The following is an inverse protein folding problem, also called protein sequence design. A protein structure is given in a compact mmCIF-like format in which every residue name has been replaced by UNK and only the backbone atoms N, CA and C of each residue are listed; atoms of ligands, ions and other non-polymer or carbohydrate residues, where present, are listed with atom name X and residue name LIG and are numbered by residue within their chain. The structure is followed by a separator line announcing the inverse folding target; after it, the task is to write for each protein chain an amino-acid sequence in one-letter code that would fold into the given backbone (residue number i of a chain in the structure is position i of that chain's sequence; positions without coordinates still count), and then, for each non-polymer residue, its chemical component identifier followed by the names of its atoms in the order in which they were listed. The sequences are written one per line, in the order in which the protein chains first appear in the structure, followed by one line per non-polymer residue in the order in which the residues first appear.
data_IF_454902040928
#
_entry.id   IF_454902040928
#
_cell.length_a   1.000
_cell.length_b   1.000
_cell.length_c   1.000
_cell.angle_alpha   90.00
_cell.angle_beta   90.00
_cell.angle_gamma   90.00
#
_symmetry.space_group_name_H-M   'P 1'
#
loop_
_entity.id
_entity.type
_entity.pdbx_description
1 polymer ?
#
# COMPACT_ATOMS: atom_id res chain seq x y z
N UNK A 1 6.60 -7.62 5.44
CA UNK A 1 6.35 -8.67 5.39
C UNK A 1 5.33 -9.31 5.12
N UNK A 2 4.15 -8.70 6.02
CA UNK A 2 2.65 -8.87 5.74
C UNK A 2 2.18 -8.56 4.35
N UNK A 3 2.30 -7.20 3.76
CA UNK A 3 1.55 -6.67 2.38
C UNK A 3 1.85 -7.46 1.60
N UNK A 4 3.14 -7.69 1.72
CA UNK A 4 3.82 -9.07 0.91
C UNK A 4 2.99 -10.07 0.11
N UNK A 5 2.74 -10.90 1.15
CA UNK A 5 2.06 -11.75 1.21
C UNK A 5 0.59 -11.71 0.78
N UNK A 6 -0.17 -10.53 1.59
CA UNK A 6 -1.34 -10.59 0.98
C UNK A 6 -1.31 -10.07 -0.59
N UNK A 7 -0.09 -8.89 -1.06
CA UNK A 7 -0.45 -8.64 -2.49
C UNK A 7 -0.07 -9.89 -3.21
N UNK A 8 1.03 -11.12 -3.21
CA UNK A 8 0.61 -12.22 -3.54
C UNK A 8 -0.46 -12.61 -3.56
N UNK A 9 -1.39 -13.16 -2.67
CA UNK A 9 -2.69 -14.06 -2.18
C UNK A 9 -3.50 -13.02 -3.38
N UNK A 10 -4.02 -11.86 -3.25
CA UNK A 10 -4.83 -10.91 -4.12
C UNK A 10 -4.44 -10.42 -5.45
N UNK A 11 -3.00 -11.19 -5.99
CA UNK A 11 -2.43 -10.73 -7.02
C UNK A 11 -2.36 -9.45 -7.68
N UNK A 12 -2.24 -8.65 -6.55
CA UNK A 12 -1.64 -7.36 -6.70
C UNK A 12 -0.23 -7.55 -6.99
N UNK A 13 0.13 -6.91 -8.26
CA UNK A 13 1.62 -6.96 -8.54
C UNK A 13 1.85 -5.00 -8.61
N UNK A 14 0.70 -4.59 -8.43
CA UNK A 14 1.25 -3.49 -8.89
C UNK A 14 1.58 -2.75 -7.94
N UNK A 15 1.77 -3.04 -6.68
CA UNK A 15 2.44 -2.08 -5.13
C UNK A 15 4.27 -2.21 -5.34
N UNK A 16 4.22 -0.90 -4.91
CA UNK A 16 6.01 -0.87 -5.18
C UNK A 16 6.07 -1.37 -3.34
N UNK A 17 6.40 -2.56 -3.23
CA UNK A 17 7.13 -2.74 -1.61
C UNK A 17 8.78 -2.40 -1.61
N UNK A 18 9.15 -1.52 -2.44
CA UNK A 18 10.81 -1.25 -2.36
C UNK A 18 10.58 0.42 -2.00
N UNK A 19 9.23 0.57 -1.73
CA UNK A 19 8.64 2.50 -1.48
C UNK A 19 8.17 2.34 0.09
N UNK A 20 8.51 2.93 0.83
CA UNK A 20 7.95 3.69 2.47
C UNK A 20 6.75 3.83 2.09
N UNK A 21 5.29 3.15 2.40
CA UNK A 21 4.06 3.37 2.25
C UNK A 21 3.71 4.87 3.01
N UNK A 22 4.73 5.31 3.96
CA UNK A 22 4.45 6.59 4.62
C UNK A 22 5.38 7.70 4.15
N UNK A 23 6.36 7.38 3.45
CA UNK A 23 7.01 8.46 2.30
C UNK A 23 6.58 8.99 1.12
N UNK A 24 5.30 9.00 1.30
CA UNK A 24 4.10 9.73 0.47
C UNK A 24 4.78 10.00 -1.08
N UNK A 25 5.07 8.77 -1.53
CA UNK A 25 6.00 8.62 -2.75
C UNK A 25 4.89 7.45 -3.70
N UNK A 26 4.43 7.63 -4.30
CA UNK A 26 3.83 6.79 -5.41
C UNK A 26 4.07 5.36 -5.72
N UNK A 27 2.96 4.71 -5.75
CA UNK A 27 3.27 3.00 -5.77
C UNK A 27 2.43 2.44 -4.62
N UNK A 28 2.04 2.91 -3.61
CA UNK A 28 0.88 2.18 -2.67
C UNK A 28 -0.73 2.46 -3.29
N UNK A 29 -0.56 3.43 -4.34
CA UNK A 29 -1.96 3.64 -4.90
C UNK A 29 -2.14 3.22 -6.44
N UNK A 30 -2.89 2.75 -7.00
CA UNK A 30 -3.26 3.19 -8.40
C UNK A 30 -4.71 3.15 -8.59
N UNK A 31 -5.26 4.54 -8.74
CA UNK A 31 -6.50 4.56 -9.24
C UNK A 31 -6.92 3.85 -10.78
N UNK A 32 -7.00 2.44 -10.67
CA UNK A 32 -8.13 1.56 -11.73
C UNK A 32 -9.19 2.61 -11.77
N UNK A 33 -9.44 3.24 -12.37
CA UNK A 33 -10.94 4.56 -12.82
C UNK A 33 -11.40 3.59 -13.45
N UNK A 34 -11.60 2.63 -14.17
CA UNK A 34 -12.19 1.64 -14.83
C UNK A 34 -13.12 0.94 -13.94
N UNK A 35 -12.83 0.71 -12.90
CA UNK A 35 -13.65 -0.42 -12.37
C UNK A 35 -14.00 0.03 -11.17
N UNK A 36 -14.50 1.24 -10.57
CA UNK A 36 -14.97 1.44 -9.38
C UNK A 36 -14.63 1.01 -7.59
N UNK A 37 -13.23 0.04 -8.13
CA UNK A 37 -12.73 -0.42 -6.92
C UNK A 37 -11.36 0.59 -6.54
N UNK A 38 -10.83 1.08 -5.16
CA UNK A 38 -10.13 1.37 -4.90
C UNK A 38 -8.55 0.28 -4.90
N UNK A 39 -8.13 0.32 -5.24
CA UNK A 39 -6.64 -0.44 -5.28
C UNK A 39 -5.61 0.35 -4.69
N UNK A 40 -5.69 1.03 -3.41
CA UNK A 40 -4.55 1.69 -2.33
C UNK A 40 -4.40 0.74 -1.19
N UNK A 41 -3.66 0.96 -0.82
CA UNK A 41 -3.15 1.23 0.62
C UNK A 41 -3.10 2.72 1.62
N UNK A 42 -3.54 2.10 2.20
CA UNK A 42 -3.68 3.78 3.11
C UNK A 42 -3.10 3.46 4.18
N UNK A 43 -2.05 4.27 4.80
CA UNK A 43 -0.68 3.72 5.84
C UNK A 43 -1.54 5.21 7.14
N UNK A 44 -1.86 4.27 8.50
CA UNK A 44 -1.67 5.63 9.37
C UNK A 44 -0.42 5.61 9.99
N UNK A 45 0.36 6.74 9.41
CA UNK A 45 2.07 6.88 9.82
C UNK A 45 2.03 7.97 10.64
N UNK A 46 0.55 7.91 12.03
CA UNK A 46 1.11 8.05 12.90
C UNK A 46 1.54 7.31 14.48
N UNK A 47 1.42 6.14 13.67
CA UNK A 47 1.13 4.86 14.12
C UNK A 47 2.37 4.78 14.86
N UNK A 48 2.63 4.49 16.45
CA UNK A 48 4.23 4.11 17.13
C UNK A 48 5.53 5.07 16.30
N UNK A 49 5.01 6.56 16.46
CA UNK A 49 5.49 7.84 15.72
C UNK A 49 5.96 7.69 14.43
N UNK A 50 5.57 6.68 13.70
CA UNK A 50 5.87 6.48 12.38
C UNK A 50 7.06 5.74 11.84
N UNK A 51 7.24 4.71 12.96
CA UNK A 51 8.24 3.50 12.66
C UNK A 51 7.25 2.71 12.13
N UNK A 52 5.88 2.78 11.94
CA UNK A 52 4.77 1.66 11.63
C UNK A 52 3.77 1.65 10.74
N UNK A 53 3.97 1.36 9.59
CA UNK A 53 2.96 1.12 8.41
C UNK A 53 1.32 0.30 9.20
N UNK A 54 0.54 1.89 9.92
CA UNK A 54 -0.84 0.65 10.29
C UNK A 54 -1.88 1.04 8.99
N UNK A 55 -2.05 -0.17 8.37
CA UNK A 55 -3.28 0.07 7.35
C UNK A 55 -4.44 -0.24 8.18
#
# INVERSE_FOLDING_TARGET
AALKSIGSKLRKQNWNFSVDPCSESSGWNTTDVDYGHLNSVICNCSFMNGSVCHV
#
